data_IF_969636874863
#
_entry.id   IF_969636874863
#
_cell.length_a   1.000
_cell.length_b   1.000
_cell.length_c   1.000
_cell.angle_alpha   90.00
_cell.angle_beta   90.00
_cell.angle_gamma   90.00
#
_symmetry.space_group_name_H-M   'P 1'
#
loop_
_entity.id
_entity.type
_entity.pdbx_description
1 polymer ?
#
# COMPACT_ATOMS: atom_id res chain seq x y z
N UNK A 1 8.85 -3.95 -0.79
CA UNK A 1 8.41 -2.95 -1.27
C UNK A 1 9.63 -2.47 -2.61
N UNK A 2 9.41 -2.69 -3.67
CA UNK A 2 10.21 -3.24 -5.04
C UNK A 2 10.21 -1.92 -5.82
N UNK A 3 11.23 -1.52 -6.69
CA UNK A 3 10.83 -0.65 -7.50
C UNK A 3 10.91 -1.03 -8.35
N UNK A 4 9.50 -1.25 -9.84
CA UNK A 4 9.14 -2.47 -10.68
C UNK A 4 9.38 -0.74 -11.96
N UNK A 5 9.60 -1.35 -13.26
CA UNK A 5 9.15 -0.80 -14.71
C UNK A 5 7.88 -1.32 -15.25
N UNK A 6 6.95 -0.11 -15.23
CA UNK A 6 5.90 -0.78 -16.11
C UNK A 6 5.47 0.33 -17.36
N UNK A 7 5.79 -0.48 -18.64
CA UNK A 7 6.44 0.55 -19.83
C UNK A 7 7.47 1.58 -19.85
N UNK A 8 7.28 2.67 -20.01
CA UNK A 8 8.40 3.98 -19.67
C UNK A 8 8.02 4.34 -18.22
N UNK A 9 6.90 3.73 -17.24
CA UNK A 9 6.35 4.48 -16.57
C UNK A 9 7.34 3.85 -14.97
N UNK A 10 7.98 4.55 -13.54
CA UNK A 10 8.36 3.61 -12.50
C UNK A 10 7.10 3.37 -11.56
N UNK A 11 6.87 2.42 -11.13
CA UNK A 11 6.08 1.84 -10.39
C UNK A 11 6.82 1.32 -9.15
N UNK A 12 5.64 0.90 -7.92
CA UNK A 12 6.07 -0.05 -6.69
C UNK A 12 5.19 -0.75 -6.65
N UNK A 13 6.09 -2.07 -6.67
CA UNK A 13 5.45 -3.50 -6.15
C UNK A 13 5.21 -3.58 -4.69
N UNK A 14 4.28 -3.19 -4.27
CA UNK A 14 3.82 -3.82 -2.31
C UNK A 14 2.99 -5.50 -2.01
N UNK A 15 3.48 -6.11 -1.41
CA UNK A 15 3.00 -7.69 -1.29
C UNK A 15 3.03 -7.22 0.34
N UNK A 16 1.64 -8.14 0.78
CA UNK A 16 1.84 -8.10 1.82
C UNK A 16 1.03 -10.04 2.40
N UNK A 17 1.25 -10.62 3.63
CA UNK A 17 0.01 -11.42 4.02
C UNK A 17 -0.71 -10.72 4.40
N UNK A 18 -1.81 -12.25 4.69
CA UNK A 18 -2.91 -11.64 5.05
C UNK A 18 -3.50 -11.82 6.75
N UNK A 19 -2.32 -11.98 7.33
CA UNK A 19 -2.95 -13.37 8.68
C UNK A 19 -2.51 -11.34 9.37
N UNK A 20 -3.10 -11.22 9.96
CA UNK A 20 -3.41 -10.40 11.73
C UNK A 20 -3.42 -11.43 13.41
N UNK A 21 -2.73 -11.30 14.13
CA UNK A 21 -2.82 -11.67 15.37
C UNK A 21 -2.98 -11.11 16.59
N UNK A 22 -3.95 -11.01 17.24
CA UNK A 22 -4.07 -10.53 18.32
C UNK A 22 -4.69 -10.98 19.56
N UNK A 23 -3.49 -11.23 20.66
CA UNK A 23 -3.59 -12.28 21.39
C UNK A 23 -3.94 -13.84 20.80
N UNK A 24 -5.25 -14.51 21.40
CA UNK A 24 -5.07 -15.90 21.22
C UNK A 24 -5.83 -15.52 19.71
N UNK A 25 -6.07 -14.83 19.25
CA UNK A 25 -7.08 -14.27 17.87
C UNK A 25 -6.25 -14.49 16.31
N UNK A 26 -7.11 -15.43 15.81
CA UNK A 26 -6.28 -14.92 14.35
C UNK A 26 -7.26 -14.85 13.27
N UNK A 27 -7.11 -13.78 12.36
CA UNK A 27 -7.80 -13.59 11.98
C UNK A 27 -7.10 -13.09 10.05
N UNK A 28 -8.14 -12.74 9.09
CA UNK A 28 -7.28 -11.98 8.12
C UNK A 28 -7.84 -10.75 8.00
N UNK A 29 -6.59 -10.03 7.09
CA UNK A 29 -7.09 -8.56 7.34
C UNK A 29 -6.74 -7.93 5.95
N UNK A 30 -6.94 -6.90 5.61
CA UNK A 30 -6.37 -5.73 4.56
C UNK A 30 -5.70 -5.46 4.88
N UNK A 31 -4.28 -5.73 4.36
CA UNK A 31 -2.99 -4.08 5.21
C UNK A 31 -2.61 -3.25 4.24
N UNK A 32 -2.91 -3.62 3.01
CA UNK A 32 -2.34 -2.58 1.48
C UNK A 32 -3.61 -1.53 1.13
N UNK A 33 -3.21 -0.52 1.71
CA UNK A 33 -4.53 0.60 1.10
C UNK A 33 -3.35 1.63 0.19
N UNK A 34 -4.00 1.44 -0.95
CA UNK A 34 -3.07 2.30 -1.86
C UNK A 34 -4.11 4.01 -1.61
N UNK A 35 -3.45 4.99 -1.78
CA UNK A 35 -4.03 6.72 -1.77
C UNK A 35 -3.81 7.21 -2.77
N UNK A 36 -4.93 7.75 -3.73
CA UNK A 36 -4.69 8.28 -5.10
C UNK A 36 -5.67 9.54 -4.75
N UNK A 37 -4.81 10.79 -5.39
CA UNK A 37 -5.32 11.85 -6.12
C UNK A 37 -6.17 11.46 -6.86
N UNK A 38 -7.33 12.14 -7.22
CA UNK A 38 -8.22 12.64 -8.38
C UNK A 38 -8.15 14.10 -9.08
N UNK A 39 -7.51 14.40 -10.18
CA UNK A 39 -7.22 15.29 -10.31
C UNK A 39 -7.82 15.67 -11.97
N UNK A 40 -8.72 16.38 -12.63
CA UNK A 40 -9.12 17.18 -13.78
C UNK A 40 -9.69 15.32 -14.76
N UNK A 41 -10.16 14.35 -13.65
CA UNK A 41 -10.46 13.53 -13.82
C UNK A 41 -9.87 12.12 -13.89
N UNK A 42 -8.56 12.30 -13.80
CA UNK A 42 -7.21 11.39 -13.86
C UNK A 42 -6.86 10.88 -12.30
N UNK A 43 -6.70 9.03 -12.11
CA UNK A 43 -6.07 9.30 -10.75
C UNK A 43 -4.64 9.33 -10.84
N UNK A 44 -4.22 10.09 -9.54
CA UNK A 44 -2.38 10.27 -9.40
C UNK A 44 -2.71 9.23 -8.10
N UNK A 45 -1.67 8.09 -8.66
CA UNK A 45 -0.72 7.07 -7.10
C UNK A 45 0.12 8.35 -6.31
N UNK A 46 -0.59 8.36 -5.55
CA UNK A 46 0.26 9.54 -4.37
C UNK A 46 0.77 8.40 -3.31
N UNK A 47 0.52 7.59 -2.72
CA UNK A 47 0.98 6.58 -1.28
C UNK A 47 0.54 5.29 -1.53
N UNK A 48 1.01 4.66 -0.45
CA UNK A 48 0.48 3.52 -0.15
C UNK A 48 0.96 3.23 1.09
N UNK A 49 -0.39 3.01 2.17
CA UNK A 49 -1.00 2.91 3.74
C UNK A 49 -0.78 1.24 4.22
N UNK A 50 0.33 0.85 4.73
CA UNK A 50 0.61 -0.70 5.36
C UNK A 50 0.51 -0.83 6.80
N UNK A 51 -0.92 -1.43 7.52
CA UNK A 51 -0.86 -2.09 8.50
C UNK A 51 -1.61 -3.02 9.00
N UNK A 52 -1.27 -3.68 10.20
CA UNK A 52 -1.74 -5.05 10.80
C UNK A 52 -2.50 -4.58 11.84
N UNK A 53 -4.05 -3.77 11.77
CA UNK A 53 -4.72 -3.43 12.53
C UNK A 53 -4.75 -1.93 13.48
N UNK A 54 -3.54 -1.41 14.26
CA UNK A 54 -3.62 -0.56 14.91
C UNK A 54 -2.59 0.80 14.28
N UNK A 55 -1.98 0.60 13.27
CA UNK A 55 -0.77 1.52 12.75
C UNK A 55 -0.55 1.73 11.48
N UNK A 56 -0.72 2.51 10.58
CA UNK A 56 -0.50 2.20 9.31
C UNK A 56 0.63 3.45 9.14
N UNK A 57 1.59 2.47 8.81
CA UNK A 57 2.79 3.20 7.59
C UNK A 57 2.36 3.85 6.35
N UNK A 58 2.73 4.89 6.00
CA UNK A 58 2.66 5.32 5.05
C UNK A 58 4.00 5.85 4.02
N UNK A 59 4.20 4.56 3.56
CA UNK A 59 5.59 5.02 2.32
C UNK A 59 5.32 5.48 1.23
N UNK A 60 6.04 6.59 0.95
CA UNK A 60 6.05 7.58 -0.53
C UNK A 60 7.41 7.76 -1.14
N UNK A 61 7.88 7.45 -1.91
CA UNK A 61 8.40 7.58 -3.15
C UNK A 61 9.30 9.07 -3.06
N UNK A 62 10.32 9.41 -2.96
CA UNK A 62 10.91 10.40 -3.55
C UNK A 62 11.40 10.55 -4.38
N UNK A 63 11.41 11.25 -5.43
CA UNK A 63 12.55 11.52 -6.64
C UNK A 63 13.87 12.45 -6.25
#
# INVERSE_FOLDING_TARGET
ALKWLIGEQEAVVIGSDSRATYGPITYEVKKIYPIYLTHDGEEVDLAVAGGAGDSSLAKYGYT
#
